data_IF_971793578590
#
_entry.id   IF_971793578590
#
_cell.length_a   1.000
_cell.length_b   1.000
_cell.length_c   1.000
_cell.angle_alpha   90.00
_cell.angle_beta   90.00
_cell.angle_gamma   90.00
#
_symmetry.space_group_name_H-M   'P 1'
#
loop_
_entity.id
_entity.type
_entity.pdbx_description
1 polymer ?
#
# COMPACT_ATOMS: atom_id res chain seq x y z
N UNK A 1 18.83 -1.78 45.13
CA UNK A 1 17.99 -0.67 44.38
C UNK A 1 18.79 -1.40 42.93
N UNK A 2 17.54 -2.07 41.98
CA UNK A 2 17.62 -1.95 40.71
C UNK A 2 17.02 -1.00 39.92
N UNK A 3 17.86 -0.30 39.19
CA UNK A 3 17.32 0.38 38.38
C UNK A 3 17.64 -0.33 37.33
N UNK A 4 15.68 -0.67 36.68
CA UNK A 4 15.55 -1.24 35.25
C UNK A 4 15.77 0.28 34.28
N UNK A 5 16.82 0.01 33.39
CA UNK A 5 16.34 0.86 32.40
C UNK A 5 15.68 0.25 31.46
N UNK A 6 14.45 0.73 30.99
CA UNK A 6 13.55 0.73 30.37
C UNK A 6 13.91 0.87 29.12
N UNK A 7 14.60 0.02 28.03
CA UNK A 7 14.92 0.60 26.46
C UNK A 7 13.25 0.96 26.01
N UNK A 8 13.15 2.38 25.47
CA UNK A 8 12.35 2.63 24.82
C UNK A 8 13.01 2.05 23.45
N UNK A 9 11.89 0.76 22.86
CA UNK A 9 12.57 0.34 21.75
C UNK A 9 12.17 1.60 20.74
N UNK A 10 13.11 1.98 20.11
CA UNK A 10 13.18 3.10 19.24
C UNK A 10 12.65 2.54 17.75
N UNK A 11 11.28 2.97 17.51
CA UNK A 11 10.50 3.03 15.99
C UNK A 11 11.37 3.51 14.88
N UNK A 12 12.17 2.22 14.53
CA UNK A 12 12.93 2.59 13.29
C UNK A 12 11.88 3.77 12.11
N UNK A 13 12.90 4.87 11.88
CA UNK A 13 11.68 5.62 10.88
C UNK A 13 11.92 5.01 9.10
N UNK A 14 10.92 4.86 8.66
CA UNK A 14 10.65 4.23 7.33
C UNK A 14 11.46 5.76 6.52
N UNK A 15 11.88 4.84 5.43
CA UNK A 15 12.88 5.22 4.48
C UNK A 15 11.56 5.56 3.13
N UNK A 16 11.43 6.77 2.98
CA UNK A 16 10.71 7.06 2.29
C UNK A 16 10.94 7.27 0.54
N UNK A 17 9.94 6.83 -0.33
CA UNK A 17 10.00 7.23 -1.44
C UNK A 17 10.65 8.30 -2.24
N UNK A 18 11.51 8.81 -3.39
CA UNK A 18 11.59 10.13 -3.82
C UNK A 18 10.52 10.68 -4.58
N UNK A 19 10.56 11.97 -4.61
CA UNK A 19 9.28 12.55 -5.23
C UNK A 19 8.63 11.81 -6.34
N UNK A 20 10.02 11.69 -7.48
CA UNK A 20 9.51 11.00 -8.78
C UNK A 20 9.18 10.50 -8.65
N UNK A 21 9.45 8.99 -7.80
CA UNK A 21 8.63 7.90 -7.54
C UNK A 21 7.55 7.83 -7.37
N UNK A 22 6.77 8.36 -6.39
CA UNK A 22 5.36 9.04 -5.99
C UNK A 22 4.64 9.74 -7.01
N UNK A 23 5.29 10.49 -7.63
CA UNK A 23 4.39 11.00 -8.74
C UNK A 23 4.61 9.77 -9.91
N UNK A 24 5.04 9.17 -10.74
CA UNK A 24 5.17 7.92 -11.26
C UNK A 24 4.34 6.44 -10.72
N UNK A 25 4.11 6.60 -9.23
CA UNK A 25 3.46 5.44 -8.78
C UNK A 25 2.02 6.32 -8.80
N UNK A 26 1.63 7.33 -8.32
CA UNK A 26 0.58 7.99 -8.43
C UNK A 26 -0.26 8.01 -10.44
N UNK A 27 0.62 8.36 -10.94
CA UNK A 27 0.42 8.34 -12.68
C UNK A 27 -0.29 6.98 -12.66
N UNK A 28 0.78 5.85 -12.84
CA UNK A 28 0.75 4.42 -12.80
C UNK A 28 -0.71 4.49 -12.65
N UNK A 29 -1.22 4.57 -11.32
CA UNK A 29 -1.95 3.47 -10.21
C UNK A 29 -3.92 4.93 -10.71
N UNK A 30 -3.86 5.97 -11.22
CA UNK A 30 -5.09 6.83 -11.41
C UNK A 30 -5.79 6.22 -12.53
N UNK A 31 -5.26 5.36 -13.78
CA UNK A 31 -6.42 5.22 -14.86
C UNK A 31 -6.77 3.67 -13.99
N UNK A 32 -5.71 3.10 -13.12
CA UNK A 32 -6.08 1.31 -13.03
C UNK A 32 -7.23 1.83 -11.39
N UNK A 33 -7.40 2.93 -10.58
CA UNK A 33 -8.50 3.01 -9.94
C UNK A 33 -9.69 3.29 -10.92
N UNK A 34 -9.60 4.04 -12.25
CA UNK A 34 -11.29 4.38 -12.52
C UNK A 34 -11.22 2.64 -12.83
N UNK A 35 -10.62 1.60 -13.17
CA UNK A 35 -10.44 0.48 -13.92
C UNK A 35 -11.60 -0.24 -12.48
N UNK A 36 -10.53 -0.26 -11.43
CA UNK A 36 -11.42 -0.80 -10.17
C UNK A 36 -12.44 -0.35 -10.24
N UNK A 37 -13.00 1.19 -10.28
CA UNK A 37 -14.27 1.35 -9.57
C UNK A 37 -15.12 0.59 -10.84
N UNK A 38 -14.95 0.77 -11.83
CA UNK A 38 -15.37 0.13 -12.87
C UNK A 38 -15.90 -1.09 -13.12
N UNK A 39 -15.19 -1.93 -12.41
CA UNK A 39 -15.31 -3.63 -12.30
C UNK A 39 -15.48 -4.24 -10.71
N UNK A 40 -15.25 -3.52 -9.62
CA UNK A 40 -15.04 -4.00 -8.41
C UNK A 40 -13.76 -4.54 -8.26
N UNK A 41 -12.93 -4.96 -8.70
CA UNK A 41 -11.94 -5.48 -8.80
C UNK A 41 -10.58 -4.79 -8.15
N UNK A 42 -9.78 -5.64 -7.23
CA UNK A 42 -8.39 -5.33 -7.37
C UNK A 42 -7.32 -5.52 -8.46
N UNK A 43 -6.59 -4.58 -8.65
CA UNK A 43 -5.21 -4.85 -9.54
C UNK A 43 -4.55 -4.69 -8.71
N UNK A 44 -3.00 -5.69 -9.24
CA UNK A 44 -1.34 -5.49 -8.70
C UNK A 44 -0.63 -5.77 -9.89
N UNK A 45 0.52 -5.29 -9.16
CA UNK A 45 1.77 -5.19 -10.21
C UNK A 45 2.67 -4.70 -9.58
N UNK A 46 3.99 -4.69 -9.91
CA UNK A 46 4.99 -4.27 -9.39
C UNK A 46 5.56 -2.72 -9.99
N UNK A 47 6.32 -2.29 -8.94
CA UNK A 47 7.14 -1.05 -10.14
C UNK A 47 8.56 -1.72 -9.58
N UNK A 48 9.60 -1.80 -10.11
CA UNK A 48 10.76 -2.20 -10.74
C UNK A 48 12.15 -1.33 -11.22
N UNK A 49 13.19 -1.51 -11.48
CA UNK A 49 13.97 -0.36 -12.39
C UNK A 49 15.21 -0.99 -12.81
N UNK A 50 15.23 -0.86 -14.21
CA UNK A 50 16.15 -1.32 -15.14
C UNK A 50 17.48 -1.03 -14.79
N UNK A 51 18.83 -1.49 -15.16
CA UNK A 51 19.99 -1.22 -14.82
C UNK A 51 21.07 -0.33 -15.53
N UNK A 52 19.58 0.76 -16.30
CA UNK A 52 20.26 1.81 -16.40
C UNK A 52 19.31 2.81 -15.10
N UNK A 53 18.79 2.31 -14.29
CA UNK A 53 18.54 3.00 -13.43
C UNK A 53 16.78 3.53 -13.60
N UNK A 54 16.37 3.01 -14.74
CA UNK A 54 14.85 3.49 -14.84
C UNK A 54 13.61 2.87 -14.70
N UNK A 55 12.78 3.68 -14.06
CA UNK A 55 11.18 2.92 -13.19
C UNK A 55 10.64 2.17 -14.58
N UNK A 56 10.51 0.89 -13.97
CA UNK A 56 9.55 0.40 -14.89
C UNK A 56 8.49 -0.39 -14.02
N UNK A 57 7.26 -0.36 -14.66
CA UNK A 57 6.02 -1.08 -13.95
C UNK A 57 5.97 -2.29 -15.03
N UNK A 58 5.09 -3.48 -14.10
CA UNK A 58 4.68 -4.87 -14.78
C UNK A 58 3.32 -4.55 -15.41
N UNK A 59 3.08 -5.08 -16.12
CA UNK A 59 1.69 -5.26 -16.05
C UNK A 59 0.45 -5.34 -15.21
N UNK A 60 -0.16 -5.07 -14.99
CA UNK A 60 -1.13 -4.73 -13.50
C UNK A 60 -2.37 -5.80 -14.39
N UNK A 61 -2.39 -6.85 -12.93
CA UNK A 61 -3.00 -8.15 -12.41
C UNK A 61 -4.32 -8.04 -12.14
N UNK A 62 -5.19 -7.98 -12.97
CA UNK A 62 -6.42 -8.31 -12.14
C UNK A 62 -6.81 -9.58 -11.33
N UNK A 63 -6.72 -9.00 -9.32
CA UNK A 63 -7.15 -9.99 -8.81
C UNK A 63 -8.19 -10.29 -8.45
N UNK A 64 -9.08 -10.38 -7.27
CA UNK A 64 -10.32 -10.53 -6.75
C UNK A 64 -11.03 -9.42 -6.32
N UNK A 65 -11.97 -9.25 -5.25
CA UNK A 65 -12.54 -7.85 -4.94
C UNK A 65 -11.61 -7.79 -3.71
N UNK A 66 -10.89 -8.65 -3.09
CA UNK A 66 -10.24 -8.56 -1.49
C UNK A 66 -9.07 -9.35 -1.45
N UNK A 67 -8.23 -9.04 -3.00
CA UNK A 67 -6.90 -9.55 -2.92
C UNK A 67 -6.11 -9.43 -4.05
N UNK A 68 -5.20 -9.65 -4.36
CA UNK A 68 -4.33 -9.53 -5.88
C UNK A 68 -2.86 -10.58 -5.62
N UNK A 69 -3.02 -11.37 -6.78
CA UNK A 69 -1.26 -11.69 -6.50
C UNK A 69 -0.47 -11.22 -7.47
N UNK A 70 0.44 -10.48 -7.33
CA UNK A 70 1.00 -9.85 -8.65
C UNK A 70 1.98 -11.12 -9.56
N UNK A 71 2.44 -10.79 -10.80
CA UNK A 71 3.24 -11.96 -11.57
C UNK A 71 4.71 -11.39 -11.15
N UNK A 72 5.64 -11.92 -10.73
CA UNK A 72 6.76 -11.60 -10.53
C UNK A 72 7.58 -11.89 -12.11
N UNK A 73 8.39 -10.61 -12.27
CA UNK A 73 8.61 -10.11 -14.02
C UNK A 73 9.96 -11.23 -14.10
N UNK A 74 10.26 -12.04 -15.06
CA UNK A 74 10.96 -12.94 -16.18
C UNK A 74 12.59 -12.37 -16.06
N UNK A 75 12.77 -10.75 -15.66
CA UNK A 75 13.66 -10.03 -16.54
C UNK A 75 14.49 -9.86 -15.35
N UNK A 76 15.90 -9.22 -15.81
CA UNK A 76 16.70 -8.54 -15.37
C UNK A 76 16.86 -6.90 -14.46
N UNK A 77 15.34 -7.09 -13.87
CA UNK A 77 14.74 -6.25 -13.21
C UNK A 77 14.88 -5.90 -11.52
N UNK A 78 15.84 -5.09 -11.66
CA UNK A 78 15.86 -5.10 -9.34
C UNK A 78 14.07 -4.68 -9.38
N UNK A 79 13.50 -5.09 -8.37
CA UNK A 79 11.66 -5.03 -7.75
C UNK A 79 12.38 -3.74 -6.79
N UNK A 80 11.39 -3.11 -7.03
CA UNK A 80 11.75 -1.80 -5.52
C UNK A 80 10.32 -2.42 -4.77
N UNK A 81 8.93 -2.16 -5.16
CA UNK A 81 7.81 -1.74 -4.54
C UNK A 81 6.86 -3.07 -5.21
N UNK A 82 6.15 -3.67 -4.55
CA UNK A 82 4.76 -4.55 -5.20
C UNK A 82 3.95 -3.06 -5.38
N UNK A 83 2.71 -3.23 -5.67
CA UNK A 83 1.91 -2.04 -5.76
C UNK A 83 0.70 -3.11 -6.50
N UNK A 84 -0.81 -2.10 -5.44
CA UNK A 84 -2.35 -2.27 -6.00
C UNK A 84 -2.73 -1.58 -5.35
N UNK A 85 -4.10 -1.57 -5.73
CA UNK A 85 -5.72 -1.20 -5.92
C UNK A 85 -6.53 -2.08 -4.66
N UNK A 86 -6.91 -1.39 -3.62
CA UNK A 86 -8.23 -2.07 -3.05
C UNK A 86 -9.49 -1.78 -4.17
N UNK A 87 -10.67 -2.75 -4.11
CA UNK A 87 -11.47 -2.69 -4.28
C UNK A 87 -12.60 -1.07 -4.48
N UNK A 88 -13.66 -1.73 -5.02
CA UNK A 88 -14.75 -0.68 -4.78
C UNK A 88 -14.71 -0.50 -3.29
N UNK A 89 -15.20 0.92 -3.02
CA UNK A 89 -15.89 1.27 -1.59
C UNK A 89 -16.74 0.46 -1.19
N UNK A 90 -16.97 -0.45 -0.43
CA UNK A 90 -18.18 -1.36 0.48
C UNK A 90 -18.18 -0.81 1.82
N UNK A 91 -19.79 -0.07 2.38
CA UNK A 91 -19.53 0.51 3.78
C UNK A 91 -19.56 -0.75 4.84
N UNK A 92 -19.50 -1.96 4.36
CA UNK A 92 -19.23 -3.39 5.61
C UNK A 92 -17.97 -3.74 5.37
N UNK A 93 -16.75 -3.14 4.49
CA UNK A 93 -15.60 -4.19 4.67
C UNK A 93 -14.47 -2.70 4.17
N UNK A 94 -13.59 -2.25 5.74
CA UNK A 94 -12.74 -1.44 5.44
C UNK A 94 -11.47 -1.66 4.46
N UNK A 95 -11.47 -0.62 3.56
CA UNK A 95 -10.43 -0.55 2.87
C UNK A 95 -9.31 0.79 2.74
N UNK A 96 -9.50 1.56 4.02
CA UNK A 96 -8.93 3.46 3.17
C UNK A 96 -7.46 2.80 4.43
N UNK A 97 -6.73 1.37 4.40
CA UNK A 97 -5.59 1.17 5.09
C UNK A 97 -5.28 -0.26 4.87
N UNK A 98 -3.92 -0.34 4.41
CA UNK A 98 -3.31 -1.67 4.10
C UNK A 98 -3.17 -2.57 5.10
N UNK A 99 -3.39 -3.89 4.57
CA UNK A 99 -3.62 -5.05 5.74
C UNK A 99 -2.03 -5.58 6.25
N UNK A 100 -2.36 -6.89 7.18
CA UNK A 100 -1.00 -6.81 8.10
C UNK A 100 -0.69 -7.88 7.17
N UNK A 101 -1.34 -8.90 5.60
CA UNK A 101 -0.59 -9.40 4.98
C UNK A 101 -0.15 -8.60 3.87
N UNK A 102 -0.25 -7.45 3.40
CA UNK A 102 0.53 -6.48 2.28
C UNK A 102 1.97 -6.82 3.36
N UNK A 103 2.30 -5.97 4.40
CA UNK A 103 3.71 -6.05 5.48
C UNK A 103 4.25 -6.95 4.92
N UNK A 104 3.41 -8.07 5.65
CA UNK A 104 3.61 -9.75 5.36
C UNK A 104 4.51 -9.81 4.29
N UNK A 105 3.81 -9.91 3.59
CA UNK A 105 4.08 -9.87 1.68
C UNK A 105 5.18 -9.48 1.09
N UNK A 106 5.28 -8.31 1.66
CA UNK A 106 6.64 -7.35 1.11
C UNK A 106 7.46 -8.10 1.53
N UNK A 107 7.69 -7.41 2.83
CA UNK A 107 8.93 -8.38 4.25
C UNK A 107 9.04 -10.03 3.01
N UNK A 108 8.17 -10.49 3.25
CA UNK A 108 8.77 -12.12 2.29
C UNK A 108 9.44 -11.91 0.87
N UNK A 109 9.04 -10.81 0.19
CA UNK A 109 9.33 -10.53 -1.23
C UNK A 109 10.62 -10.24 -1.04
N UNK A 110 11.11 -9.64 -0.28
CA UNK A 110 11.96 -8.50 -0.14
C UNK A 110 11.72 -6.74 -0.90
N UNK A 111 10.67 -6.85 -0.72
CA UNK A 111 10.38 -5.20 -1.93
C UNK A 111 9.48 -4.01 -1.02
N UNK A 112 9.56 -3.23 -1.04
CA UNK A 112 8.67 -2.14 -0.36
C UNK A 112 6.86 -2.61 -1.25
N UNK A 113 6.17 -1.72 -0.64
CA UNK A 113 4.58 -2.02 -1.03
C UNK A 113 3.66 -0.59 -1.37
N UNK A 114 3.31 -0.10 -2.48
CA UNK A 114 1.90 0.59 -2.61
C UNK A 114 0.58 0.19 -2.62
N UNK A 115 -0.48 1.36 -1.62
CA UNK A 115 -2.07 0.41 -2.18
C UNK A 115 -2.57 1.67 -1.82
N UNK A 116 -3.63 1.82 -2.72
CA UNK A 116 -4.61 3.38 -3.23
C UNK A 116 -5.64 2.50 -3.32
N UNK A 117 -6.33 3.49 -2.02
CA UNK A 117 -7.31 3.15 -1.61
C UNK A 117 -8.80 4.03 -2.10
N UNK A 118 -9.86 3.37 -1.77
CA UNK A 118 -11.16 4.07 -2.53
C UNK A 118 -11.65 5.25 -2.57
N UNK A 119 -10.94 5.70 -1.09
CA UNK A 119 -10.87 6.88 -0.89
C UNK A 119 -10.10 8.38 -1.25
N UNK A 120 -9.27 7.64 -2.40
CA UNK A 120 -8.47 8.62 -3.10
C UNK A 120 -6.30 7.94 -2.36
N UNK A 121 -6.74 7.79 -1.42
CA UNK A 121 -5.35 7.99 -0.62
C UNK A 121 -4.38 6.85 -1.51
N UNK A 122 -3.02 7.15 -0.90
CA UNK A 122 -1.73 6.37 -1.51
C UNK A 122 -1.10 6.58 -0.24
N UNK A 123 -0.58 5.06 0.59
CA UNK A 123 -0.35 4.27 1.40
C UNK A 123 1.29 4.34 0.42
N UNK A 124 2.19 3.95 1.45
CA UNK A 124 3.90 3.02 1.42
C UNK A 124 4.16 2.41 2.21
N UNK A 125 4.60 0.98 2.02
CA UNK A 125 4.71 -0.14 2.79
C UNK A 125 5.81 0.17 2.75
N UNK A 126 6.93 0.58 4.20
CA UNK A 126 8.23 0.31 4.55
C UNK A 126 8.70 -1.17 4.99
N UNK A 127 8.80 -2.18 4.17
CA UNK A 127 8.68 -3.65 4.77
C UNK A 127 9.91 -3.78 5.07
N UNK A 128 11.27 -3.12 5.33
CA UNK A 128 12.24 -3.17 6.23
C UNK A 128 11.46 -2.95 7.75
N UNK A 129 11.55 -1.98 7.56
CA UNK A 129 10.66 -1.64 9.53
C UNK A 129 9.29 -2.00 9.90
N UNK A 130 8.10 -2.76 8.61
CA UNK A 130 7.20 -3.12 8.70
C UNK A 130 6.24 -2.10 9.15
N UNK A 131 6.21 -0.63 8.69
CA UNK A 131 5.41 0.20 9.26
C UNK A 131 4.91 0.81 7.31
N UNK A 132 3.54 0.57 7.64
CA UNK A 132 2.71 1.48 7.24
C UNK A 132 2.56 3.10 6.73
N UNK A 133 2.83 4.50 5.76
CA UNK A 133 2.42 5.46 5.89
C UNK A 133 1.77 6.07 4.59
N UNK A 134 1.25 6.82 4.87
CA UNK A 134 0.24 7.40 4.02
C UNK A 134 1.27 9.02 3.62
N UNK A 135 1.49 8.66 2.35
CA UNK A 135 2.00 9.80 1.25
C UNK A 135 1.21 10.76 1.21
N UNK A 136 -0.30 10.51 0.84
CA UNK A 136 -1.03 11.75 0.23
C UNK A 136 -2.21 10.89 0.80
N UNK A 137 -3.19 11.84 1.22
CA UNK A 137 -4.39 11.91 1.96
C UNK A 137 -5.65 11.55 0.84
N UNK A 138 -7.11 11.73 1.13
CA UNK A 138 -8.09 11.17 -0.04
C UNK A 138 -8.06 12.44 -1.05
N UNK A 139 -8.36 12.16 -2.10
CA UNK A 139 -8.38 12.86 -3.28
C UNK A 139 -7.12 13.02 -3.73
N UNK A 140 -6.03 12.82 -3.44
CA UNK A 140 -4.72 12.17 -4.06
C UNK A 140 -4.84 11.44 -5.58
N UNK A 141 -5.45 10.29 -4.94
CA UNK A 141 -5.73 9.50 -6.74
C UNK A 141 -7.45 9.80 -6.95
N UNK A 142 -8.31 9.50 -7.77
CA UNK A 142 -9.31 9.19 -8.20
C UNK A 142 -10.22 8.82 -6.83
N UNK A 143 -10.85 8.89 -6.76
CA UNK A 143 -12.14 8.63 -5.43
C UNK A 143 -13.29 7.86 -6.26
N UNK A 144 -13.48 6.83 -5.43
CA UNK A 144 -14.39 5.96 -6.00
C UNK A 144 -16.26 6.94 -5.90
N UNK A 145 -16.99 7.03 -6.16
CA UNK A 145 -17.86 8.06 -6.43
C UNK A 145 -18.92 7.91 -5.20
N UNK A 146 -19.08 6.67 -4.74
CA UNK A 146 -19.83 6.09 -3.95
C UNK A 146 -19.24 6.09 -2.57
N UNK A 147 -17.59 6.47 -2.14
CA UNK A 147 -16.73 6.74 -0.74
C UNK A 147 -17.77 7.57 -0.21
N UNK A 148 -17.37 7.60 1.27
CA UNK A 148 -17.85 8.29 2.50
C UNK A 148 -16.99 8.26 3.65
N UNK A 149 -16.45 9.29 3.61
CA UNK A 149 -15.28 9.75 4.30
C UNK A 149 -15.58 9.38 5.83
N UNK A 150 -15.41 8.35 6.87
CA UNK A 150 -15.20 8.48 8.25
C UNK A 150 -16.02 6.92 8.44
N UNK A 151 -16.42 6.43 7.51
CA UNK A 151 -17.10 4.87 7.29
C UNK A 151 -15.83 3.66 8.31
N UNK A 152 -15.07 3.98 7.75
CA UNK A 152 -13.70 2.84 8.51
C UNK A 152 -12.91 3.66 9.27
N UNK A 153 -13.97 4.43 10.13
CA UNK A 153 -13.40 5.31 11.67
C UNK A 153 -12.18 6.52 10.93
N UNK A 154 -11.42 6.82 12.23
CA UNK A 154 -10.32 7.35 12.14
C UNK A 154 -8.80 6.83 11.71
N UNK A 155 -8.98 7.25 10.25
CA UNK A 155 -7.90 6.87 9.83
C UNK A 155 -6.12 7.37 10.05
N UNK A 156 -5.05 6.91 10.79
CA UNK A 156 -3.97 7.63 10.95
C UNK A 156 -3.10 7.90 9.82
N UNK A 157 -2.25 8.48 9.73
CA UNK A 157 -1.29 8.47 8.69
C UNK A 157 -0.27 7.41 9.23
N UNK A 158 0.00 6.94 9.33
CA UNK A 158 0.90 5.82 10.27
C UNK A 158 0.55 4.36 10.97
N UNK A 159 1.04 3.06 10.51
CA UNK A 159 0.21 2.36 11.06
C UNK A 159 1.45 1.45 11.24
N UNK A 160 2.20 0.88 12.45
CA UNK A 160 2.93 -0.27 12.32
C UNK A 160 1.93 -1.82 12.08
N UNK A 161 3.06 -2.35 12.09
CA UNK A 161 2.39 -3.91 11.72
C UNK A 161 1.56 -4.57 13.70
N UNK A 162 1.77 -4.15 14.40
CA UNK A 162 1.30 -4.17 15.55
C UNK A 162 -0.21 -3.66 15.69
N UNK A 163 -0.62 -2.54 15.39
CA UNK A 163 -1.52 -0.92 15.45
C UNK A 163 -2.33 -1.94 14.00
N UNK A 164 -1.87 -2.51 13.07
CA UNK A 164 -2.74 -3.02 12.06
C UNK A 164 -3.39 -4.40 12.11
N UNK A 165 -2.76 -4.94 13.07
CA UNK A 165 -2.99 -6.72 13.89
C UNK A 165 -3.99 -6.24 14.43
N UNK A 166 -4.17 -5.06 15.63
CA UNK A 166 -5.08 -4.90 16.57
C UNK A 166 -6.44 -4.04 15.15
N UNK A 167 -6.13 -3.39 14.61
CA UNK A 167 -7.98 -2.73 13.78
C UNK A 167 -8.30 -3.91 13.16
N UNK A 168 -7.39 -5.08 12.44
CA UNK A 168 -8.23 -6.53 11.75
C UNK A 168 -9.28 -7.13 12.62
N UNK A 169 -8.23 -7.30 13.89
CA UNK A 169 -8.84 -8.10 14.83
C UNK A 169 -10.20 -7.86 15.71
N UNK A 170 -10.64 -6.63 15.04
CA UNK A 170 -11.71 -6.03 15.71
C UNK A 170 -13.31 -5.55 14.39
N UNK A 171 -12.73 -6.32 13.21
CA UNK A 171 -13.60 -6.40 12.38
C UNK A 171 -14.26 -7.45 12.39
#
# INVERSE_FOLDING_TARGET
MVLALAAAAACADPTLPDRSEIDAVIARLEPIQQLTFATGFEYCGYLGQTRDRQLVFTTMQRGGHDGCTPIMPDEDVEMIASMHTHGTYDPGVPAEFPSVIDLESDRREGVNGYVATPGGRLWYIDSKVMVAVQLCGPGCLPQDPAFRPGDDGEIAARYSLAELAALEARE
#
